data_IF_093388411632
#
_entry.id   IF_093388411632
#
_cell.length_a   1.000
_cell.length_b   1.000
_cell.length_c   1.000
_cell.angle_alpha   90.00
_cell.angle_beta   90.00
_cell.angle_gamma   90.00
#
_symmetry.space_group_name_H-M   'P 1'
#
loop_
_entity.id
_entity.type
_entity.pdbx_description
1 polymer ?
#
# COMPACT_ATOMS: atom_id res chain seq x y z
N UNK A 1 -6.55 -6.01 -28.74
CA UNK A 1 -5.48 -5.40 -28.32
C UNK A 1 -4.17 -6.41 -27.94
N UNK A 2 -3.56 -6.39 -28.85
CA UNK A 2 -2.08 -7.56 -28.84
C UNK A 2 -1.06 -6.78 -27.51
N UNK A 3 -0.73 -7.07 -26.68
CA UNK A 3 0.35 -5.89 -26.29
C UNK A 3 1.48 -5.88 -26.14
N UNK A 4 1.36 -4.68 -26.60
CA UNK A 4 2.59 -4.35 -26.95
C UNK A 4 4.14 -4.18 -27.13
N UNK A 5 4.64 -4.90 -25.56
CA UNK A 5 5.66 -5.05 -24.84
C UNK A 5 5.95 -6.46 -24.29
N UNK A 6 6.24 -7.37 -24.68
CA UNK A 6 6.63 -8.41 -23.92
C UNK A 6 7.87 -7.92 -22.99
N UNK A 7 7.19 -8.59 -21.50
CA UNK A 7 8.64 -8.13 -20.45
C UNK A 7 8.44 -6.14 -20.07
N UNK A 8 7.13 -6.04 -20.13
CA UNK A 8 7.43 -4.62 -19.84
C UNK A 8 7.50 -4.65 -18.33
N UNK A 9 7.64 -3.43 -17.35
CA UNK A 9 7.82 -3.19 -16.36
C UNK A 9 7.09 -2.13 -15.79
N UNK A 10 6.74 -2.02 -15.20
CA UNK A 10 5.57 -0.84 -14.14
C UNK A 10 6.27 -0.50 -13.24
N UNK A 11 6.98 0.24 -13.19
CA UNK A 11 8.19 1.12 -12.43
C UNK A 11 7.48 1.75 -10.84
N UNK A 12 6.44 1.91 -11.08
CA UNK A 12 5.53 2.39 -9.81
C UNK A 12 4.14 2.21 -9.72
N UNK A 13 3.93 1.00 -9.16
CA UNK A 13 2.88 0.60 -8.26
C UNK A 13 2.91 0.94 -6.68
N UNK A 14 1.68 1.41 -5.96
CA UNK A 14 1.60 1.77 -4.85
C UNK A 14 0.34 0.71 -4.34
N UNK A 15 0.99 -0.56 -3.33
CA UNK A 15 0.42 -1.05 -2.11
C UNK A 15 -0.11 -0.52 -1.31
N UNK A 16 -1.12 -0.79 -0.83
CA UNK A 16 -2.07 0.14 0.17
C UNK A 16 -2.49 -0.51 1.16
N UNK A 17 -1.54 -0.15 2.52
CA UNK A 17 -1.73 -0.90 3.59
C UNK A 17 -3.43 -0.89 4.38
N UNK A 18 -4.26 -1.67 3.85
CA UNK A 18 -5.82 -1.22 4.22
C UNK A 18 -6.25 -0.89 5.79
N UNK A 19 -5.75 -1.09 6.48
CA UNK A 19 -5.28 -0.34 7.82
C UNK A 19 -3.96 -0.39 8.70
N UNK A 20 -4.24 0.14 9.87
CA UNK A 20 -2.39 0.13 10.69
C UNK A 20 -2.97 -1.35 11.45
N UNK A 21 -3.92 -1.58 11.66
CA UNK A 21 -3.74 -3.11 12.32
C UNK A 21 -3.33 -4.24 11.52
N UNK A 22 -3.21 -4.05 10.32
CA UNK A 22 -2.58 -4.95 9.33
C UNK A 22 -0.89 -4.67 9.59
N UNK A 23 -0.14 -3.98 9.81
CA UNK A 23 0.87 -3.93 10.33
C UNK A 23 1.03 -4.08 11.83
N UNK A 24 0.36 -4.09 12.62
CA UNK A 24 0.63 -4.12 13.89
C UNK A 24 1.19 -5.60 14.59
N UNK A 25 0.97 -7.18 13.40
CA UNK A 25 2.20 -8.33 13.88
C UNK A 25 3.62 -7.78 13.50
N UNK A 26 3.93 -6.97 12.26
CA UNK A 26 5.25 -6.44 11.96
C UNK A 26 6.08 -5.47 13.47
N UNK A 27 5.35 -4.72 14.09
CA UNK A 27 5.78 -4.15 15.35
C UNK A 27 5.87 -5.30 16.44
N UNK A 28 7.47 -4.36 16.89
CA UNK A 28 7.39 -4.77 18.00
C UNK A 28 6.17 -4.24 19.53
N UNK A 29 6.71 -5.24 20.56
CA UNK A 29 5.52 -5.02 21.66
C UNK A 29 5.64 -3.11 22.13
N UNK A 30 6.39 -2.55 22.26
CA UNK A 30 6.49 -1.14 22.81
C UNK A 30 5.47 -0.15 21.51
N UNK A 31 5.47 -0.72 20.17
CA UNK A 31 4.69 0.14 19.17
C UNK A 31 3.49 -0.64 19.03
N UNK A 32 3.65 -1.80 18.94
CA UNK A 32 2.03 -2.37 18.93
C UNK A 32 1.36 -2.04 19.88
N UNK A 33 1.71 -2.01 21.31
CA UNK A 33 0.72 -1.51 22.58
C UNK A 33 0.53 0.12 22.38
N UNK A 34 1.56 0.35 21.65
CA UNK A 34 1.55 1.83 21.74
C UNK A 34 0.66 2.75 20.45
N UNK A 35 0.16 2.00 19.35
CA UNK A 35 -0.63 2.05 18.11
C UNK A 35 -2.30 1.55 19.13
N UNK A 36 -2.01 0.42 19.90
CA UNK A 36 -3.53 -0.01 20.04
C UNK A 36 -3.87 1.07 21.09
N UNK A 37 -3.74 1.03 22.12
CA UNK A 37 -3.76 2.22 23.51
C UNK A 37 -4.23 3.83 23.28
N UNK A 38 -3.26 4.15 21.66
CA UNK A 38 -3.46 5.30 21.50
C UNK A 38 -4.96 5.53 20.27
N UNK A 39 -5.13 4.54 19.89
CA UNK A 39 -5.99 4.66 18.58
C UNK A 39 -5.59 5.25 17.33
N UNK A 40 -4.43 5.08 17.74
CA UNK A 40 -3.08 5.75 16.56
C UNK A 40 -3.57 4.94 14.58
N UNK A 41 -4.39 5.51 13.96
CA UNK A 41 -4.43 5.11 12.80
C UNK A 41 -4.80 6.33 11.64
N UNK A 42 -4.49 5.49 10.35
CA UNK A 42 -5.23 6.66 8.99
C UNK A 42 -3.72 7.64 8.90
N UNK A 43 -2.41 7.12 8.52
CA UNK A 43 -1.23 7.68 7.89
C UNK A 43 -1.27 7.61 6.51
N UNK A 44 -2.68 8.36 5.92
CA UNK A 44 -2.72 8.69 4.81
C UNK A 44 -1.79 10.19 4.25
N UNK A 45 -1.30 9.55 3.10
CA UNK A 45 -1.00 10.90 2.87
C UNK A 45 -2.02 12.65 2.21
N UNK A 46 -1.98 13.47 2.46
CA UNK A 46 -2.81 14.14 2.12
C UNK A 46 -2.89 14.70 0.76
N UNK A 47 -1.67 14.56 -0.13
CA UNK A 47 -1.21 14.70 -0.96
C UNK A 47 -2.31 13.93 -2.23
N UNK A 48 -2.32 12.99 -1.63
CA UNK A 48 -3.17 11.85 -2.41
C UNK A 48 -4.68 10.93 -1.57
N UNK A 49 -5.56 12.23 -1.34
CA UNK A 49 -6.97 11.99 -0.37
C UNK A 49 -7.71 10.73 -1.34
N UNK A 50 -7.90 9.54 -0.31
CA UNK A 50 -8.06 8.40 -0.51
C UNK A 50 -9.57 8.72 -1.72
N UNK A 51 -10.66 9.17 -1.51
CA UNK A 51 -11.79 9.50 -2.62
C UNK A 51 -11.19 10.06 -3.64
N UNK A 52 -10.48 10.83 -4.15
CA UNK A 52 -9.79 11.28 -4.98
C UNK A 52 -9.96 10.46 -6.37
N UNK A 53 -10.36 11.01 -7.38
CA UNK A 53 -9.73 10.58 -9.00
C UNK A 53 -8.29 10.35 -9.03
N UNK A 54 -7.63 11.05 -8.67
CA UNK A 54 -5.94 11.06 -8.42
C UNK A 54 -5.05 9.77 -7.87
N UNK A 55 -5.78 9.34 -6.78
CA UNK A 55 -5.91 8.27 -5.89
C UNK A 55 -5.87 7.12 -6.68
N UNK A 56 -7.27 6.74 -7.16
CA UNK A 56 -7.57 5.88 -7.93
C UNK A 56 -8.98 6.04 -8.35
N UNK A 57 -8.71 5.61 -9.82
CA UNK A 57 -9.92 5.78 -10.62
C UNK A 57 -10.84 5.07 -10.70
N UNK A 58 -12.81 5.91 -10.86
CA UNK A 58 -13.74 5.94 -10.19
C UNK A 58 -13.99 4.35 -10.65
N UNK A 59 -13.30 3.77 -11.73
CA UNK A 59 -13.81 2.66 -12.48
C UNK A 59 -13.27 1.87 -11.67
N UNK A 60 -12.48 1.80 -10.94
CA UNK A 60 -11.82 1.06 -10.40
C UNK A 60 -12.00 0.70 -8.67
N UNK A 61 -12.76 1.47 -8.30
CA UNK A 61 -13.56 1.45 -6.79
C UNK A 61 -14.08 0.31 -6.82
N UNK A 62 -13.97 -0.41 -5.97
CA UNK A 62 -14.87 -1.53 -5.61
C UNK A 62 -15.28 -1.05 -3.81
N UNK A 63 -16.82 -1.60 -3.29
CA UNK A 63 -17.14 -0.85 -2.24
C UNK A 63 -16.40 -1.79 -1.18
N UNK A 64 -16.29 -0.77 -0.08
CA UNK A 64 -15.64 -1.48 0.67
C UNK A 64 -13.99 -1.80 0.99
N UNK A 65 -13.37 -1.80 0.04
CA UNK A 65 -12.15 -1.82 -0.53
C UNK A 65 -11.13 -0.50 -0.88
N UNK A 66 -9.96 -0.30 0.42
CA UNK A 66 -9.26 0.53 0.27
C UNK A 66 -8.09 0.54 -1.00
N UNK A 67 -8.01 1.56 -1.99
CA UNK A 67 -7.47 1.31 -3.14
C UNK A 67 -6.19 0.97 -2.73
N UNK A 68 -5.84 -0.25 -3.93
CA UNK A 68 -4.66 -0.32 -3.85
C UNK A 68 -4.28 -1.05 -2.84
N UNK A 69 -5.54 -1.86 -1.96
CA UNK A 69 -4.79 -2.85 -1.10
C UNK A 69 -5.56 -4.55 -0.88
N UNK A 70 -6.02 -4.59 -2.46
CA UNK A 70 -5.97 -6.42 -2.93
C UNK A 70 -4.95 -6.29 -4.11
N UNK A 71 -4.29 -7.37 -3.66
CA UNK A 71 -3.19 -7.90 -4.94
C UNK A 71 -4.22 -8.21 -5.97
N UNK A 72 -4.80 -8.69 -5.73
CA UNK A 72 -6.03 -9.34 -6.78
C UNK A 72 -6.52 -8.41 -7.82
N UNK A 73 -7.22 -7.25 -7.03
CA UNK A 73 -7.48 -6.49 -7.65
C UNK A 73 -6.56 -5.07 -8.76
N UNK A 74 -4.71 -5.24 -7.47
CA UNK A 74 -3.74 -4.38 -8.29
C UNK A 74 -3.40 -5.69 -9.43
N UNK A 75 -3.43 -6.73 -9.49
CA UNK A 75 -3.41 -7.37 -10.78
C UNK A 75 -4.04 -7.29 -11.85
N UNK A 76 -5.57 -7.68 -11.98
CA UNK A 76 -6.58 -7.23 -12.91
C UNK A 76 -6.17 -6.16 -13.80
N UNK A 77 -6.02 -4.75 -13.16
CA UNK A 77 -6.84 -3.41 -13.23
C UNK A 77 -5.41 -2.99 -13.58
N UNK A 78 -4.02 -3.14 -13.05
CA UNK A 78 -2.74 -2.32 -13.14
C UNK A 78 -1.86 -3.39 -14.09
N UNK A 79 -1.82 -4.64 -13.97
CA UNK A 79 -0.81 -5.63 -14.73
C UNK A 79 -1.38 -6.25 -16.04
N UNK A 80 -2.64 -7.12 -15.05
CA UNK A 80 -3.21 -8.16 -16.32
C UNK A 80 -3.93 -7.08 -17.71
N UNK A 81 -4.51 -6.10 -17.73
CA UNK A 81 -4.91 -5.29 -18.29
C UNK A 81 -4.37 -4.26 -19.30
N UNK A 82 -3.26 -4.28 -18.89
CA UNK A 82 -1.96 -3.82 -19.38
C UNK A 82 -0.81 -4.82 -20.08
N UNK A 83 -0.60 -6.17 -19.80
CA UNK A 83 0.45 -6.90 -20.25
C UNK A 83 1.77 -6.69 -19.51
N UNK A 84 1.58 -6.20 -18.12
CA UNK A 84 2.93 -5.67 -17.27
C UNK A 84 3.34 -7.16 -16.73
N UNK A 85 4.64 -7.76 -16.50
CA UNK A 85 5.30 -8.38 -16.46
C UNK A 85 5.47 -8.24 -15.27
N UNK A 86 6.74 -7.41 -14.68
CA UNK A 86 6.84 -7.13 -13.39
C UNK A 86 6.64 -5.62 -12.98
N UNK A 87 6.65 -5.53 -11.49
CA UNK A 87 6.29 -4.05 -11.06
C UNK A 87 6.86 -3.58 -9.56
N UNK A 88 7.45 -2.68 -10.02
CA UNK A 88 7.82 -1.78 -8.86
C UNK A 88 7.02 -1.48 -7.53
N UNK A 89 6.87 -1.93 -6.44
CA UNK A 89 6.09 -1.73 -5.33
C UNK A 89 6.41 -0.39 -4.70
N UNK A 90 6.08 1.06 -4.50
CA UNK A 90 6.29 1.60 -4.28
C UNK A 90 4.98 1.97 -2.92
N UNK A 91 5.15 1.89 -1.99
CA UNK A 91 4.16 1.85 -1.11
C UNK A 91 3.66 3.28 -0.45
N UNK A 92 2.39 4.03 -0.42
CA UNK A 92 2.72 5.06 0.13
C UNK A 92 1.99 5.21 1.68
N UNK A 93 2.32 4.39 2.37
CA UNK A 93 1.82 4.27 3.63
C UNK A 93 3.23 4.21 4.60
N UNK A 94 3.92 4.84 5.17
CA UNK A 94 5.01 4.79 5.91
C UNK A 94 5.45 5.99 6.63
N UNK A 95 6.76 6.21 6.98
CA UNK A 95 6.90 7.13 8.11
C UNK A 95 7.07 8.49 8.23
N UNK A 96 6.27 8.98 6.37
CA UNK A 96 6.22 10.06 6.19
C UNK A 96 5.94 11.09 6.32
N UNK A 97 4.45 10.71 6.77
CA UNK A 97 2.97 11.50 7.75
C UNK A 97 3.49 11.83 8.75
N UNK A 98 4.37 11.37 10.00
CA UNK A 98 4.28 11.04 11.11
C UNK A 98 5.86 12.02 11.92
N UNK A 99 5.25 12.89 13.01
CA UNK A 99 6.79 14.06 13.90
C UNK A 99 7.61 13.05 13.98
N UNK A 100 7.15 11.62 14.55
CA UNK A 100 8.27 10.99 15.76
C UNK A 100 9.12 10.13 14.04
N UNK A 101 10.24 10.72 14.67
CA UNK A 101 11.25 9.58 13.94
C UNK A 101 11.44 8.01 14.17
N UNK A 102 11.24 7.33 15.21
CA UNK A 102 11.10 6.30 16.17
C UNK A 102 9.84 5.47 15.52
N UNK A 103 8.98 6.64 15.95
CA UNK A 103 7.42 6.13 15.56
C UNK A 103 7.54 5.67 14.01
N UNK A 104 8.05 6.62 12.89
CA UNK A 104 8.18 6.70 11.56
C UNK A 104 9.37 5.33 10.98
N UNK A 105 10.26 5.26 11.58
CA UNK A 105 11.16 3.77 11.46
C UNK A 105 10.38 2.81 11.35
N UNK A 106 9.29 2.44 12.87
CA UNK A 106 8.25 1.66 13.42
C UNK A 106 7.58 1.59 11.98
N UNK A 107 6.85 2.51 11.93
CA UNK A 107 5.59 2.12 10.18
C UNK A 107 6.56 1.72 9.39
N UNK A 108 7.62 2.42 9.00
CA UNK A 108 8.30 1.71 7.55
C UNK A 108 9.22 0.68 7.69
N UNK A 109 9.63 0.14 9.03
CA UNK A 109 9.88 -1.51 8.72
C UNK A 109 8.87 -2.59 8.86
N UNK A 110 7.38 -2.37 9.26
CA UNK A 110 6.57 -2.92 8.94
C UNK A 110 5.79 -3.13 8.23
N UNK A 111 5.83 -2.04 7.48
CA UNK A 111 5.42 -1.80 6.01
C UNK A 111 6.07 -2.25 4.88
N UNK A 112 7.50 -2.74 5.34
CA UNK A 112 8.33 -3.72 4.20
C UNK A 112 8.45 -4.71 4.38
N UNK A 113 8.18 -5.06 5.97
CA UNK A 113 7.77 -6.75 6.09
C UNK A 113 6.16 -7.07 5.74
N UNK A 114 5.57 -6.39 5.76
CA UNK A 114 4.09 -6.27 5.21
C UNK A 114 4.27 -6.44 3.63
N UNK A 115 4.76 -5.89 3.20
CA UNK A 115 4.94 -6.00 1.30
C UNK A 115 5.60 -7.38 1.26
N UNK A 116 6.58 -7.96 1.53
CA UNK A 116 7.34 -8.83 1.45
C UNK A 116 6.18 -10.19 1.63
N UNK A 117 5.27 -10.14 3.17
CA UNK A 117 4.23 -11.11 2.95
C UNK A 117 3.41 -10.90 2.21
N UNK A 118 2.64 -10.40 1.79
CA UNK A 118 1.69 -9.90 0.87
C UNK A 118 1.78 -9.75 -0.62
N UNK A 119 2.63 -8.87 -1.13
CA UNK A 119 2.87 -8.43 -2.49
C UNK A 119 3.97 -9.13 -3.09
N UNK A 120 5.09 -9.81 -2.62
CA UNK A 120 5.98 -10.81 -3.58
C UNK A 120 5.33 -12.24 -3.63
N UNK A 121 5.86 -12.44 -4.64
CA UNK A 121 5.44 -13.83 -5.24
C UNK A 121 6.96 -14.61 -5.45
#
# INVERSE_FOLDING_TARGET
MTPTHSGAIDCDIHPGVPAIKALLPYMNEFWRESFVARGLDGFDMVSYPLGAPITCRPDWRDKGWRPGSDLAHMQRHALDAFGIELAICNPMTGGQVVVSESMGAAICSAVNDWVVEHWQS
#
